data_IF_692509634142
#
_entry.id   IF_692509634142
#
_cell.length_a   1.000
_cell.length_b   1.000
_cell.length_c   1.000
_cell.angle_alpha   90.00
_cell.angle_beta   90.00
_cell.angle_gamma   90.00
#
_symmetry.space_group_name_H-M   'P 1'
#
loop_
_entity.id
_entity.type
_entity.pdbx_description
1 polymer ?
#
# COMPACT_ATOMS: atom_id res chain seq x y z
N UNK A 1 -4.60 -2.22 44.92
CA UNK A 1 -3.95 -2.88 43.59
C UNK A 1 -4.30 -2.24 42.34
N UNK A 2 -3.11 -1.71 41.59
CA UNK A 2 -3.41 -1.33 40.03
C UNK A 2 -2.74 -2.25 39.52
N UNK A 3 -3.17 -3.42 39.14
CA UNK A 3 -2.51 -3.96 37.67
C UNK A 3 -2.23 -2.94 36.80
N UNK A 4 -1.12 -3.59 36.57
CA UNK A 4 0.05 -2.90 35.38
C UNK A 4 -0.87 -3.60 34.33
N UNK A 5 -1.32 -2.88 33.27
CA UNK A 5 -1.45 -3.38 32.41
C UNK A 5 -0.46 -3.73 31.19
N UNK A 6 -0.56 -4.78 30.57
CA UNK A 6 0.33 -5.69 29.73
C UNK A 6 0.55 -4.30 28.51
N UNK A 7 1.51 -4.66 28.03
CA UNK A 7 1.67 -4.09 26.74
C UNK A 7 1.16 -4.56 25.61
N UNK A 8 0.64 -3.64 24.89
CA UNK A 8 -0.09 -3.68 23.46
C UNK A 8 0.79 -4.88 22.15
N UNK A 9 1.88 -4.28 21.98
CA UNK A 9 2.79 -5.40 21.85
C UNK A 9 4.27 -5.65 21.83
N UNK A 10 3.80 -6.74 22.99
CA UNK A 10 4.86 -7.41 24.19
C UNK A 10 6.23 -8.19 23.30
N UNK A 11 6.10 -8.45 22.13
CA UNK A 11 7.18 -9.53 21.56
C UNK A 11 8.19 -8.81 21.70
N UNK A 12 8.35 -7.81 20.67
CA UNK A 12 10.04 -7.30 20.70
C UNK A 12 9.89 -5.99 20.59
N UNK A 13 10.99 -5.45 21.58
CA UNK A 13 10.95 -4.01 21.84
C UNK A 13 12.51 -3.30 21.62
N UNK A 14 12.43 -2.49 20.88
CA UNK A 14 14.02 -1.69 20.27
C UNK A 14 13.86 -0.04 20.31
N UNK A 15 15.21 0.71 20.51
CA UNK A 15 14.99 1.92 20.53
C UNK A 15 15.62 2.04 19.55
N UNK A 16 15.66 3.41 18.84
CA UNK A 16 15.97 3.69 17.39
C UNK A 16 16.55 5.44 17.69
N UNK A 17 17.09 5.82 18.90
CA UNK A 17 17.23 7.38 18.78
C UNK A 17 18.20 7.96 17.82
N UNK A 18 17.67 8.97 17.83
CA UNK A 18 18.05 10.05 16.55
C UNK A 18 17.53 9.81 15.01
N UNK A 19 17.00 8.25 15.06
CA UNK A 19 17.29 7.49 13.33
C UNK A 19 15.92 6.69 13.36
N UNK A 20 14.53 6.51 14.38
CA UNK A 20 13.74 6.35 14.12
C UNK A 20 13.16 6.93 12.85
N UNK A 21 11.86 5.57 12.15
CA UNK A 21 11.06 6.23 11.58
C UNK A 21 10.11 5.29 11.22
N UNK A 22 8.57 5.26 10.39
CA UNK A 22 8.29 3.75 10.24
C UNK A 22 8.47 2.63 9.34
N UNK A 23 9.26 3.04 8.44
CA UNK A 23 10.00 2.38 6.99
C UNK A 23 11.04 1.56 7.89
N UNK A 24 12.01 2.79 8.82
CA UNK A 24 12.71 1.57 9.96
C UNK A 24 12.39 0.68 10.50
N UNK A 25 11.37 0.68 11.49
CA UNK A 25 10.73 -0.28 12.41
C UNK A 25 10.32 -0.82 12.40
N UNK A 26 8.95 -0.78 10.54
CA UNK A 26 8.42 -1.81 10.08
C UNK A 26 9.41 -2.87 8.96
N UNK A 27 10.84 -2.44 8.83
CA UNK A 27 12.03 -2.96 8.34
C UNK A 27 12.54 -4.11 9.44
N UNK A 28 12.59 -3.72 10.82
CA UNK A 28 13.38 -4.16 11.11
C UNK A 28 12.07 -5.44 11.81
N UNK A 29 11.10 -4.95 12.51
CA UNK A 29 10.21 -5.70 12.37
C UNK A 29 9.66 -7.38 11.64
N UNK A 30 10.06 -7.27 10.19
CA UNK A 30 10.24 -7.60 9.20
C UNK A 30 11.02 -8.33 8.95
N UNK A 31 12.39 -8.28 9.28
CA UNK A 31 13.54 -9.13 9.08
C UNK A 31 13.52 -9.82 10.46
N UNK A 32 13.28 -9.23 11.46
CA UNK A 32 12.68 -10.38 12.82
C UNK A 32 11.73 -11.45 12.23
N UNK A 33 10.94 -11.54 11.53
CA UNK A 33 9.36 -12.28 11.15
C UNK A 33 8.41 -11.99 12.08
N UNK A 34 8.54 -10.93 11.97
CA UNK A 34 7.28 -10.17 12.89
C UNK A 34 6.07 -9.58 11.87
N UNK A 35 4.95 -9.62 12.27
CA UNK A 35 3.71 -9.23 11.11
C UNK A 35 2.97 -8.37 11.16
N UNK A 36 3.18 -7.28 12.48
CA UNK A 36 3.01 -5.63 12.78
C UNK A 36 4.38 -5.11 13.90
N UNK A 37 4.36 -4.09 13.26
CA UNK A 37 5.47 -3.11 13.89
C UNK A 37 4.78 -1.79 14.46
N UNK A 38 4.96 -1.59 16.00
CA UNK A 38 4.40 -0.25 16.30
C UNK A 38 5.50 0.66 16.96
N UNK A 39 5.06 2.20 16.51
CA UNK A 39 5.71 3.21 16.77
C UNK A 39 5.42 3.83 18.36
N UNK A 40 6.55 4.16 18.84
CA UNK A 40 6.23 5.11 20.31
C UNK A 40 6.98 6.03 20.60
N UNK A 41 6.74 7.06 21.35
CA UNK A 41 7.34 7.84 22.22
C UNK A 41 8.78 8.68 20.95
N UNK A 42 8.29 8.53 19.81
CA UNK A 42 9.31 9.29 18.67
C UNK A 42 10.77 8.25 18.48
N UNK A 43 11.04 7.59 19.47
CA UNK A 43 12.15 6.77 19.11
C UNK A 43 11.85 5.10 19.58
N UNK A 44 10.97 4.53 19.98
CA UNK A 44 10.86 3.50 20.44
C UNK A 44 9.85 2.35 19.43
N UNK A 45 10.61 1.27 19.34
CA UNK A 45 9.74 0.35 17.76
C UNK A 45 9.40 -1.15 18.61
N UNK A 46 8.19 -1.28 18.12
CA UNK A 46 7.62 -2.79 19.04
C UNK A 46 7.56 -3.49 17.83
N UNK A 47 7.20 -5.03 17.65
CA UNK A 47 6.96 -5.77 16.88
C UNK A 47 5.77 -6.76 18.34
N UNK A 48 5.04 -7.65 17.08
CA UNK A 48 4.17 -8.36 17.47
C UNK A 48 3.93 -9.20 16.12
N UNK A 49 3.18 -10.48 16.27
CA UNK A 49 2.44 -11.31 15.28
C UNK A 49 0.94 -11.13 15.59
N UNK A 50 0.66 -10.32 16.92
CA UNK A 50 -0.98 -10.73 17.28
C UNK A 50 -1.15 -8.57 16.75
N UNK A 51 -2.20 -8.43 15.96
CA UNK A 51 -2.81 -7.60 15.88
C UNK A 51 -3.36 -6.70 17.17
N UNK A 52 -3.05 -5.43 17.12
CA UNK A 52 -3.75 -4.94 18.32
C UNK A 52 -5.49 -4.72 18.31
N UNK A 53 -6.03 -5.17 19.43
CA UNK A 53 -7.52 -5.47 19.56
C UNK A 53 -7.88 -3.65 19.11
N UNK A 54 -9.32 -3.90 18.12
CA UNK A 54 -9.57 -2.42 18.13
C UNK A 54 -10.66 -1.67 19.10
N UNK A 55 -10.83 -2.74 20.62
CA UNK A 55 -11.18 -2.31 21.62
C UNK A 55 -10.16 -0.94 21.91
N UNK A 56 -8.60 -1.25 21.38
CA UNK A 56 -7.96 -0.57 22.55
C UNK A 56 -7.00 1.00 20.75
N UNK A 57 -8.39 1.25 20.38
CA UNK A 57 -8.01 1.84 19.75
C UNK A 57 -8.42 3.44 19.74
N UNK A 58 -7.43 4.72 19.53
CA UNK A 58 -7.64 5.74 19.61
C UNK A 58 -7.84 6.73 18.37
N UNK A 59 -8.37 7.75 18.71
CA UNK A 59 -8.29 8.75 17.57
C UNK A 59 -6.67 8.95 17.05
N UNK A 60 -6.98 8.86 15.72
CA UNK A 60 -5.65 9.26 14.67
C UNK A 60 -4.51 10.24 15.29
N UNK A 61 -5.13 11.68 15.50
CA UNK A 61 -4.26 12.68 16.06
C UNK A 61 -4.08 12.42 17.57
N UNK A 62 -4.03 11.18 18.00
CA UNK A 62 -3.49 10.75 19.87
C UNK A 62 -2.14 10.44 19.39
N UNK A 63 -2.01 9.85 18.46
CA UNK A 63 -0.42 9.57 17.71
C UNK A 63 0.18 10.82 16.80
N UNK A 64 0.66 11.86 17.59
CA UNK A 64 1.21 13.16 16.97
C UNK A 64 2.35 13.37 17.69
N UNK A 65 3.34 12.36 17.90
CA UNK A 65 4.87 12.86 17.90
C UNK A 65 5.90 12.46 16.94
N UNK A 66 6.39 13.51 16.80
CA UNK A 66 7.11 13.47 15.08
C UNK A 66 8.07 12.48 15.05
N UNK A 67 8.94 11.97 14.23
CA UNK A 67 10.12 10.95 14.40
C UNK A 67 11.60 11.54 14.86
N UNK A 68 12.06 11.02 15.21
CA UNK A 68 13.00 11.15 15.88
C UNK A 68 14.25 11.15 14.68
N UNK A 69 14.36 10.46 13.70
CA UNK A 69 14.82 10.10 12.48
C UNK A 69 14.65 10.96 11.43
N UNK A 70 13.24 11.44 11.39
CA UNK A 70 12.30 12.35 10.11
C UNK A 70 11.05 13.34 10.82
N UNK A 71 11.39 14.72 11.35
CA UNK A 71 10.76 15.51 12.04
C UNK A 71 9.44 15.45 10.35
N UNK A 72 9.26 15.02 9.60
CA UNK A 72 7.68 14.68 8.56
C UNK A 72 6.99 13.80 8.92
N UNK A 73 7.47 13.01 9.63
CA UNK A 73 6.88 11.64 9.58
C UNK A 73 6.33 11.53 11.64
N UNK A 74 5.26 10.48 11.71
CA UNK A 74 4.65 10.37 13.34
C UNK A 74 5.66 9.07 13.66
N UNK A 75 5.53 8.85 14.77
CA UNK A 75 6.13 8.13 15.81
C UNK A 75 5.23 7.54 16.94
N UNK A 76 4.13 7.34 17.00
CA UNK A 76 3.00 7.33 17.78
C UNK A 76 2.98 8.66 19.05
N UNK A 77 2.67 8.39 20.28
CA UNK A 77 2.79 9.11 21.53
C UNK A 77 3.12 8.65 22.70
N UNK A 78 2.86 9.54 23.60
CA UNK A 78 2.74 8.78 25.24
C UNK A 78 2.12 7.99 25.15
N UNK A 79 1.79 6.88 25.20
CA UNK A 79 0.90 5.32 25.73
C UNK A 79 0.43 5.32 24.64
N UNK A 80 0.66 5.87 23.25
CA UNK A 80 0.10 5.57 22.02
C UNK A 80 0.96 5.11 21.02
N UNK A 81 0.53 3.70 20.37
CA UNK A 81 0.71 3.02 19.12
C UNK A 81 1.05 3.64 17.88
N UNK A 82 1.19 4.02 17.19
CA UNK A 82 1.43 3.91 15.78
C UNK A 82 1.44 2.65 14.83
N UNK A 83 0.68 1.69 14.41
CA UNK A 83 0.60 0.00 14.51
C UNK A 83 0.67 0.22 12.84
N UNK A 84 1.34 -0.38 11.89
CA UNK A 84 1.38 -0.80 10.74
C UNK A 84 1.59 -2.35 10.81
N UNK A 85 1.57 -2.82 9.30
CA UNK A 85 2.19 -4.26 9.01
C UNK A 85 3.19 -3.89 8.58
N UNK A 86 3.72 -5.30 8.24
CA UNK A 86 5.41 -5.04 8.35
C UNK A 86 5.77 -5.87 6.73
N UNK A 87 4.51 -5.95 6.28
CA UNK A 87 4.67 -7.06 4.96
C UNK A 87 4.41 -6.09 3.56
N UNK A 88 5.60 -5.38 3.34
CA UNK A 88 5.88 -4.79 1.91
C UNK A 88 5.78 -5.25 1.40
N UNK A 89 4.44 -5.52 -0.03
CA UNK A 89 4.12 -5.41 -1.51
C UNK A 89 5.51 -6.07 -2.04
N UNK A 90 6.17 -6.88 -2.09
CA UNK A 90 7.52 -6.83 -3.06
C UNK A 90 7.31 -7.80 -4.16
N UNK A 91 7.83 -7.49 -5.16
CA UNK A 91 8.58 -8.40 -6.57
C UNK A 91 6.92 -9.58 -7.02
N UNK A 92 6.27 -9.96 -6.20
CA UNK A 92 5.02 -10.47 -6.96
C UNK A 92 4.02 -9.54 -7.69
N UNK A 93 3.77 -8.22 -6.86
CA UNK A 93 3.04 -7.94 -7.19
C UNK A 93 2.29 -7.19 -8.59
N UNK A 94 3.37 -7.25 -8.99
CA UNK A 94 2.04 -6.87 -10.85
C UNK A 94 1.80 -8.35 -11.37
N UNK A 95 2.26 -8.83 -10.92
CA UNK A 95 1.82 -10.74 -11.12
C UNK A 95 0.33 -11.30 -10.05
N UNK A 96 0.69 -10.55 -8.95
CA UNK A 96 -0.65 -11.41 -7.87
C UNK A 96 -1.78 -10.13 -7.91
N UNK A 97 -1.50 -9.14 -8.41
CA UNK A 97 -2.47 -7.99 -8.62
C UNK A 97 -2.75 -7.81 -10.26
N UNK A 98 -2.52 -8.44 -11.21
CA UNK A 98 -2.95 -8.55 -12.78
C UNK A 98 -4.07 -9.88 -12.41
N UNK A 99 -5.24 -8.42 -12.36
CA UNK A 99 -6.92 -9.76 -12.70
C UNK A 99 -7.26 -10.09 -13.95
N UNK A 100 -6.40 -10.04 -14.80
CA UNK A 100 -6.61 -9.90 -16.29
C UNK A 100 -6.60 -9.05 -17.46
N UNK A 101 -6.73 -9.44 -18.49
CA UNK A 101 -7.13 -8.62 -19.45
C UNK A 101 -8.54 -8.70 -19.80
N UNK A 102 -9.22 -7.57 -20.25
CA UNK A 102 -10.31 -7.40 -20.30
C UNK A 102 -10.79 -6.33 -21.83
N UNK A 103 -11.56 -6.73 -22.28
CA UNK A 103 -12.43 -5.46 -23.17
C UNK A 103 -12.85 -4.47 -22.92
N UNK A 104 -12.32 -3.51 -23.69
CA UNK A 104 -12.61 -1.94 -23.91
C UNK A 104 -12.90 -1.45 -25.05
N UNK A 105 -14.17 -1.06 -24.99
CA UNK A 105 -14.82 -0.77 -26.77
C UNK A 105 -14.83 0.80 -26.84
N UNK A 106 -14.19 1.30 -26.03
CA UNK A 106 -14.40 2.96 -26.11
C UNK A 106 -15.94 3.63 -25.39
N UNK A 107 -16.34 3.41 -25.95
CA UNK A 107 -18.02 3.90 -25.93
C UNK A 107 -18.22 3.59 -24.18
N UNK A 108 -18.00 2.38 -24.02
CA UNK A 108 -18.37 1.93 -22.46
C UNK A 108 -17.11 1.51 -21.78
N UNK A 109 -15.70 2.67 -21.68
CA UNK A 109 -14.62 2.73 -20.87
C UNK A 109 -14.62 1.17 -19.90
N UNK A 110 -13.72 0.93 -19.58
CA UNK A 110 -13.94 0.20 -18.51
C UNK A 110 -13.66 0.41 -17.02
N UNK A 111 -12.46 1.30 -17.11
CA UNK A 111 -11.73 2.05 -16.74
C UNK A 111 -12.08 3.73 -16.90
N UNK A 112 -13.23 4.36 -16.31
CA UNK A 112 -13.90 6.05 -15.86
C UNK A 112 -12.81 6.91 -15.53
N UNK A 113 -12.06 6.53 -14.75
CA UNK A 113 -11.42 7.76 -14.07
C UNK A 113 -9.82 8.60 -14.93
N UNK A 114 -8.96 8.66 -14.31
CA UNK A 114 -7.84 9.24 -14.89
C UNK A 114 -7.37 8.94 -15.97
N UNK A 115 -6.94 9.24 -17.13
CA UNK A 115 -6.27 8.73 -18.14
C UNK A 115 -5.28 9.42 -18.52
N UNK A 116 -3.62 8.90 -18.91
CA UNK A 116 -2.93 9.74 -19.63
C UNK A 116 -2.25 8.74 -20.95
N UNK A 117 -1.49 9.28 -21.61
CA UNK A 117 -0.43 8.67 -22.32
C UNK A 117 1.02 8.86 -22.53
N UNK A 118 1.76 7.51 -22.05
CA UNK A 118 3.07 7.92 -21.69
C UNK A 118 4.12 7.20 -22.87
N UNK A 119 4.15 7.46 -23.93
CA UNK A 119 5.05 7.47 -25.48
C UNK A 119 6.54 6.31 -25.48
N UNK A 120 7.02 6.86 -23.86
CA UNK A 120 8.80 6.78 -23.61
C UNK A 120 8.84 5.49 -22.69
N UNK A 121 7.98 5.19 -21.60
CA UNK A 121 8.35 5.12 -19.87
C UNK A 121 6.79 4.23 -19.47
N UNK A 122 6.33 3.97 -20.26
CA UNK A 122 4.96 2.84 -19.96
C UNK A 122 5.54 1.87 -19.21
N UNK A 123 5.11 1.19 -18.10
CA UNK A 123 5.20 -0.09 -17.45
C UNK A 123 4.00 -0.41 -16.95
N UNK A 124 3.54 -1.39 -16.46
CA UNK A 124 2.84 -1.50 -15.87
C UNK A 124 2.75 -1.13 -14.24
N UNK A 125 4.27 -1.46 -13.62
CA UNK A 125 4.63 -0.73 -11.97
C UNK A 125 4.22 0.63 -12.48
N UNK A 126 4.76 1.14 -13.56
CA UNK A 126 4.64 2.40 -13.96
C UNK A 126 2.75 3.31 -14.11
N UNK A 127 1.99 2.73 -14.48
CA UNK A 127 0.53 2.94 -14.95
C UNK A 127 0.08 2.44 -13.27
N UNK A 128 0.03 1.56 -12.55
CA UNK A 128 0.00 1.46 -10.93
C UNK A 128 0.36 2.15 -9.94
N UNK A 129 1.65 2.85 -10.26
CA UNK A 129 2.09 4.31 -9.59
C UNK A 129 1.62 5.40 -9.69
N UNK A 130 1.19 5.30 -10.90
CA UNK A 130 0.47 6.59 -11.61
C UNK A 130 -1.09 6.84 -11.19
N UNK A 131 -1.58 5.44 -11.42
CA UNK A 131 -2.84 5.52 -10.56
C UNK A 131 -2.75 5.51 -8.96
N UNK A 132 -2.30 4.87 -8.59
CA UNK A 132 -1.94 5.10 -7.15
C UNK A 132 -1.99 6.54 -6.70
N UNK A 133 -1.00 7.05 -6.99
CA UNK A 133 -0.68 8.14 -6.93
C UNK A 133 -1.81 9.49 -6.77
N UNK A 134 -2.39 9.12 -7.80
CA UNK A 134 -4.06 9.83 -7.79
C UNK A 134 -5.61 9.32 -7.64
N UNK A 135 -5.10 8.37 -6.41
CA UNK A 135 -6.31 7.99 -5.76
C UNK A 135 -7.47 6.35 -6.38
N UNK A 136 -6.67 6.08 -7.39
CA UNK A 136 -7.41 5.03 -8.18
C UNK A 136 -7.45 3.34 -7.43
N UNK A 137 -8.43 2.75 -7.39
CA UNK A 137 -8.64 1.61 -6.58
C UNK A 137 -7.73 0.70 -7.92
N UNK A 138 -7.58 1.32 -9.56
CA UNK A 138 -7.88 0.03 -10.44
C UNK A 138 -7.13 0.78 -11.37
N UNK A 139 -6.14 0.35 -12.07
CA UNK A 139 -5.32 0.56 -13.17
C UNK A 139 -5.21 -0.19 -14.31
N UNK A 140 -5.53 0.27 -15.76
CA UNK A 140 -4.81 -0.19 -16.79
C UNK A 140 -4.39 -0.03 -18.08
N UNK A 141 -3.54 -0.71 -18.47
CA UNK A 141 -2.18 -0.55 -19.53
C UNK A 141 -3.31 -0.88 -21.25
N UNK A 142 -3.10 -0.16 -21.68
CA UNK A 142 -4.11 0.01 -22.80
C UNK A 142 -3.06 -0.08 -24.31
N UNK A 143 -3.18 -1.02 -25.42
CA UNK A 143 -2.85 -0.20 -26.64
C UNK A 143 -0.73 0.46 -27.04
N UNK A 144 -0.38 -0.45 -25.42
CA UNK A 144 1.23 0.09 -25.69
C UNK A 144 1.67 1.52 -24.39
N UNK A 145 0.87 2.10 -24.34
CA UNK A 145 1.56 3.18 -24.29
C UNK A 145 0.25 4.14 -23.52
N UNK A 146 -1.24 3.66 -23.35
CA UNK A 146 -2.23 4.21 -22.51
C UNK A 146 -1.95 4.07 -21.34
N UNK A 147 -2.80 4.54 -20.33
CA UNK A 147 -2.63 4.30 -19.10
C UNK A 147 -4.20 4.99 -18.37
N UNK A 148 -4.77 4.28 -17.80
CA UNK A 148 -6.47 4.36 -18.01
C UNK A 148 -6.17 3.61 -15.79
N UNK A 149 -7.38 4.60 -15.54
CA UNK A 149 -7.63 4.78 -13.96
C UNK A 149 -8.72 4.65 -13.70
N UNK A 150 -9.61 3.57 -12.64
CA UNK A 150 -10.72 4.00 -12.23
C UNK A 150 -10.84 3.07 -10.66
N UNK A 151 -11.76 3.45 -10.02
CA UNK A 151 -12.35 2.76 -9.00
C UNK A 151 -13.09 1.90 -8.61
N UNK A 152 -13.55 1.13 -10.17
CA UNK A 152 -14.59 0.16 -10.44
C UNK A 152 -14.31 -0.55 -11.71
N UNK A 153 -14.51 -1.24 -12.03
CA UNK A 153 -14.65 -2.49 -13.25
C UNK A 153 -15.81 -2.03 -13.81
N UNK A 154 -16.02 -1.33 -14.84
CA UNK A 154 -17.70 -1.41 -15.36
C UNK A 154 -17.71 -3.22 -15.64
N UNK A 155 -19.03 -3.61 -14.73
CA UNK A 155 -18.79 -5.22 -15.15
C UNK A 155 -19.96 -5.99 -16.54
N UNK A 156 -20.00 -4.45 -17.36
CA UNK A 156 -20.61 -4.59 -19.00
C UNK A 156 -19.44 -5.21 -19.91
N UNK A 157 -18.20 -5.29 -19.39
CA UNK A 157 -17.10 -5.86 -20.19
C UNK A 157 -16.08 -7.40 -19.70
N UNK A 158 -16.18 -7.93 -21.14
CA UNK A 158 -15.61 -8.66 -20.70
C UNK A 158 -14.50 -9.19 -20.27
N UNK A 159 -14.20 -10.45 -19.44
CA UNK A 159 -12.89 -10.91 -19.53
C UNK A 159 -12.11 -11.93 -20.42
N UNK A 160 -11.19 -11.57 -20.99
CA UNK A 160 -10.34 -11.77 -22.45
C UNK A 160 -9.49 -13.38 -21.66
N UNK A 161 -8.52 -13.81 -22.66
CA UNK A 161 -7.10 -14.55 -22.39
C UNK A 161 -6.59 -13.58 -21.86
N UNK A 162 -5.71 -14.17 -21.38
CA UNK A 162 -4.26 -13.12 -20.92
C UNK A 162 -3.50 -12.45 -22.25
N UNK A 163 -3.13 -13.53 -22.96
CA UNK A 163 -2.81 -13.75 -24.12
C UNK A 163 -2.98 -12.62 -25.38
N UNK A 164 -4.27 -12.52 -25.24
CA UNK A 164 -5.65 -11.19 -26.05
C UNK A 164 -4.33 -9.74 -25.54
N UNK A 165 -4.15 -9.77 -24.51
CA UNK A 165 -3.12 -8.36 -23.91
C UNK A 165 -2.02 -8.88 -24.29
N UNK A 166 -1.39 -8.83 -25.24
CA UNK A 166 0.21 -9.31 -25.77
C UNK A 166 1.13 -7.82 -26.21
N UNK A 167 0.22 -6.90 -26.96
CA UNK A 167 0.99 -5.78 -26.93
C UNK A 167 1.91 -4.89 -25.67
N UNK A 168 3.30 -5.04 -26.35
CA UNK A 168 4.13 -4.66 -26.08
C UNK A 168 4.19 -2.77 -25.18
N UNK A 169 4.76 -2.79 -24.01
CA UNK A 169 4.74 -1.43 -23.58
C UNK A 169 5.99 -0.57 -24.19
N UNK A 170 5.61 0.31 -24.59
CA UNK A 170 6.65 1.30 -25.01
C UNK A 170 7.63 1.47 -24.75
N UNK A 171 8.85 1.18 -25.28
CA UNK A 171 10.34 0.59 -24.46
C UNK A 171 10.31 -0.24 -23.06
N UNK A 172 9.82 -1.20 -23.17
CA UNK A 172 9.38 -1.86 -21.83
C UNK A 172 9.57 -3.45 -21.95
N UNK A 173 9.88 -4.58 -21.43
CA UNK A 173 9.70 -6.09 -21.97
C UNK A 173 8.05 -6.77 -21.77
N UNK A 174 7.75 -5.51 -21.25
CA UNK A 174 6.26 -5.85 -20.76
C UNK A 174 4.97 -5.80 -21.42
N UNK A 175 3.80 -6.57 -21.23
CA UNK A 175 2.91 -6.37 -22.18
C UNK A 175 1.85 -5.58 -21.37
N UNK A 176 1.21 -4.27 -22.34
CA UNK A 176 0.65 -2.99 -22.01
C UNK A 176 -0.65 -2.93 -22.60
N UNK A 177 -1.82 -4.46 -22.54
CA UNK A 177 -2.70 -4.33 -23.04
C UNK A 177 -2.69 -4.72 -24.33
N UNK A 178 -3.87 -4.34 -25.04
CA UNK A 178 -4.04 -4.58 -26.91
C UNK A 178 -5.18 -3.44 -27.12
N UNK A 179 -5.25 -3.61 -28.56
CA UNK A 179 -6.45 -3.08 -29.37
C UNK A 179 -7.35 -3.22 -28.85
N UNK A 180 -8.48 -2.14 -28.37
CA UNK A 180 -9.59 -2.26 -27.77
C UNK A 180 -9.51 -3.58 -26.04
N UNK A 181 -8.56 -3.42 -25.40
CA UNK A 181 -8.10 -4.23 -24.30
C UNK A 181 -7.31 -3.37 -23.50
N UNK A 182 -7.63 -3.88 -22.62
CA UNK A 182 -7.07 -3.77 -21.19
C UNK A 182 -6.67 -4.42 -20.25
N UNK A 183 -4.49 -4.46 -19.91
CA UNK A 183 -4.46 -5.44 -18.85
C UNK A 183 -4.61 -4.38 -17.89
N UNK A 184 -5.30 -5.55 -17.19
CA UNK A 184 -5.78 -4.47 -15.17
C UNK A 184 -5.60 -5.11 -14.30
N UNK A 185 -5.09 -4.33 -13.39
CA UNK A 185 -4.26 -3.98 -12.21
C UNK A 185 -4.93 -3.79 -11.11
N UNK A 186 -4.99 -4.54 -9.68
CA UNK A 186 -5.58 -3.53 -8.76
C UNK A 186 -3.96 -2.54 -7.79
N UNK A 187 -4.32 -1.60 -7.80
CA UNK A 187 -3.23 -0.19 -7.32
C UNK A 187 -3.25 -0.80 -5.71
N UNK A 188 -3.92 -1.50 -5.24
CA UNK A 188 -3.89 -1.79 -3.88
C UNK A 188 -3.88 -0.40 -2.92
N UNK A 189 -4.73 0.81 -3.78
CA UNK A 189 -5.08 1.66 -2.74
C UNK A 189 -6.42 1.41 -1.93
N UNK A 190 -6.08 0.69 -0.79
CA UNK A 190 -6.84 0.54 0.34
C UNK A 190 -7.50 1.96 0.59
N UNK A 191 -8.33 2.31 1.46
CA UNK A 191 -8.42 3.32 2.19
C UNK A 191 -7.59 3.81 3.35
N UNK A 192 -5.91 3.69 3.27
CA UNK A 192 -5.24 4.35 4.30
C UNK A 192 -3.55 3.74 3.34
N UNK A 193 -2.78 5.04 3.74
CA UNK A 193 -1.94 5.40 3.27
C UNK A 193 -0.66 4.47 3.36
N UNK A 194 -0.07 4.76 2.33
CA UNK A 194 1.53 3.78 2.53
C UNK A 194 2.62 4.46 3.40
N UNK A 195 2.91 3.49 4.26
CA UNK A 195 4.71 3.35 4.68
C UNK A 195 4.56 2.30 5.66
N UNK A 196 4.15 1.08 5.05
CA UNK A 196 3.30 -0.19 5.62
C UNK A 196 2.20 0.26 5.84
N UNK A 197 0.87 -0.36 5.83
CA UNK A 197 -0.17 0.16 6.02
C UNK A 197 -0.82 0.60 7.38
N UNK A 198 -0.73 2.23 7.57
CA UNK A 198 -0.82 2.37 9.17
C UNK A 198 -2.45 1.63 9.39
N UNK A 199 -2.07 0.71 10.01
CA UNK A 199 -3.39 0.15 11.10
C UNK A 199 -4.27 1.43 11.96
N UNK A 200 -3.86 2.19 12.11
CA UNK A 200 -4.17 2.86 13.31
C UNK A 200 -3.18 3.31 14.48
N UNK A 201 -4.05 4.18 15.06
CA UNK A 201 -3.16 4.82 16.52
C UNK A 201 -4.21 4.11 17.68
N UNK A 202 -2.83 3.39 18.60
CA UNK A 202 -3.62 2.10 19.71
C UNK A 202 -3.26 2.64 20.98
N UNK A 203 -4.54 2.58 22.01
CA UNK A 203 -3.68 2.99 23.85
C UNK A 203 -3.12 2.08 23.74
N UNK A 204 -1.64 2.22 24.43
CA UNK A 204 -0.66 1.60 25.25
C UNK A 204 -0.81 1.75 26.25
N UNK A 205 -1.59 1.46 27.30
CA UNK A 205 -1.77 1.80 29.01
C UNK A 205 -0.29 0.92 29.34
N UNK A 206 0.73 1.73 30.26
CA UNK A 206 1.39 0.67 30.93
C UNK A 206 0.87 0.65 32.43
#
# INVERSE_FOLDING_TARGET
>A
ERSREARLMPDEMVEFRNSLTPTKCIQFCKEKGYDYAGLQFSFECFCSNARPSFKSSADESDCNLKCDGDQNQICGANFRLSVYETSELLANFVESNYLGCYSDNGDNRLLNGKYDTFTKRLSPEFCVGFCYRNGYRFAGVHNGTQCFCGDSLNQGQSKLRDSDCDIKCANSRFNCGGLRKNGVYHTQISDYSEDGKLIGCFIDNQ
#
